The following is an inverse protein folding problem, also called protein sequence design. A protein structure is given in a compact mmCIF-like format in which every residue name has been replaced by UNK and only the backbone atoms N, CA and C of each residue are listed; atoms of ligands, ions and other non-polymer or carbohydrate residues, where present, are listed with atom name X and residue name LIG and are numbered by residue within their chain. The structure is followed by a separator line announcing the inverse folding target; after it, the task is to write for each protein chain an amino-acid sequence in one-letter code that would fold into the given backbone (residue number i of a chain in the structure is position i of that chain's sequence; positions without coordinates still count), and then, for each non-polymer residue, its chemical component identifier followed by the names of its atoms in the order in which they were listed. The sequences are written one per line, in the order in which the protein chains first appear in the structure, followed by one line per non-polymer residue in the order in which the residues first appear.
data_IF_319512861969
#
_entry.id   IF_319512861969
#
_cell.length_a   1.000
_cell.length_b   1.000
_cell.length_c   1.000
_cell.angle_alpha   90.00
_cell.angle_beta   90.00
_cell.angle_gamma   90.00
#
_symmetry.space_group_name_H-M   'P 1'
#
loop_
_entity.id
_entity.type
_entity.pdbx_description
1 polymer ?
#
# COMPACT_ATOMS: atom_id res chain seq x y z
N UNK A 1 8.34 -11.20 -19.79
CA UNK A 1 7.09 -11.26 -18.59
C UNK A 1 6.38 -10.33 -20.04
N UNK A 2 5.91 -10.90 -21.50
CA UNK A 2 5.37 -10.50 -22.13
C UNK A 2 4.71 -11.92 -23.11
N UNK A 3 5.79 -13.12 -22.81
CA UNK A 3 4.71 -14.36 -23.60
C UNK A 3 3.86 -15.32 -23.34
N UNK A 4 2.77 -14.71 -22.04
CA UNK A 4 1.88 -15.50 -21.66
C UNK A 4 0.84 -13.90 -21.96
N UNK A 5 0.81 -13.34 -22.65
CA UNK A 5 -0.05 -12.40 -22.87
C UNK A 5 -1.49 -12.47 -23.70
N UNK A 6 -1.39 -13.51 -24.90
CA UNK A 6 -1.78 -14.41 -25.73
C UNK A 6 -2.35 -15.54 -25.17
N UNK A 7 -2.20 -15.86 -24.32
CA UNK A 7 -2.64 -17.12 -23.55
C UNK A 7 -4.31 -17.06 -22.63
N UNK A 8 -5.03 -17.58 -23.44
CA UNK A 8 -6.31 -17.14 -22.78
C UNK A 8 -6.34 -17.93 -21.02
N UNK A 9 -7.23 -17.29 -20.19
CA UNK A 9 -7.37 -17.23 -18.87
C UNK A 9 -8.11 -17.69 -18.20
N UNK A 10 -8.60 -18.51 -17.28
CA UNK A 10 -9.90 -19.08 -17.02
C UNK A 10 -9.74 -18.14 -15.44
N UNK A 11 -10.38 -16.76 -15.39
CA UNK A 11 -10.23 -15.90 -13.91
C UNK A 11 -10.81 -14.93 -14.42
N UNK A 12 -11.93 -14.30 -13.44
CA UNK A 12 -12.63 -13.18 -13.66
C UNK A 12 -11.95 -11.90 -13.01
N UNK A 13 -11.99 -10.99 -13.90
CA UNK A 13 -11.71 -9.72 -13.45
C UNK A 13 -12.20 -8.86 -12.42
N UNK A 14 -12.47 -8.49 -11.24
CA UNK A 14 -12.54 -7.53 -10.54
C UNK A 14 -12.25 -6.35 -9.97
N UNK A 15 -12.78 -5.69 -8.98
CA UNK A 15 -12.81 -4.40 -8.74
C UNK A 15 -12.98 -4.03 -7.03
N UNK A 16 -12.06 -4.03 -6.67
CA UNK A 16 -12.33 -3.45 -4.81
C UNK A 16 -12.35 -1.54 -4.64
N UNK A 17 -13.45 -0.89 -4.33
CA UNK A 17 -13.37 -0.05 -4.63
C UNK A 17 -14.16 0.74 -3.53
N UNK A 18 -13.72 1.77 -2.45
CA UNK A 18 -14.56 2.67 -1.92
C UNK A 18 -15.85 3.61 -2.11
N UNK A 19 -16.07 3.14 -3.37
CA UNK A 19 -16.96 3.73 -3.91
C UNK A 19 -18.61 3.42 -3.38
N UNK A 20 -19.28 4.05 -2.90
CA UNK A 20 -20.81 3.02 -2.13
C UNK A 20 -21.60 3.31 -3.09
N UNK A 21 -22.56 2.27 -3.81
CA UNK A 21 -23.47 2.50 -4.74
C UNK A 21 -25.09 2.94 -4.00
N UNK A 22 -25.00 2.94 -2.75
CA UNK A 22 -25.85 3.82 -2.47
C UNK A 22 -25.80 4.92 -2.01
N UNK A 23 -25.01 5.42 -1.56
CA UNK A 23 -24.68 6.83 -1.22
C UNK A 23 -24.30 7.80 -2.39
N UNK A 24 -23.49 6.79 -3.41
CA UNK A 24 -22.67 7.30 -4.27
C UNK A 24 -21.52 7.96 -3.83
N UNK A 25 -20.99 7.99 -2.98
CA UNK A 25 -19.90 8.69 -2.25
C UNK A 25 -18.89 7.76 -3.13
N UNK A 26 -17.84 8.47 -3.26
CA UNK A 26 -16.20 7.75 -3.93
C UNK A 26 -15.17 7.47 -3.01
N UNK A 27 -15.72 8.53 -1.80
CA UNK A 27 -14.44 8.23 -0.77
C UNK A 27 -14.61 8.07 0.76
N UNK A 28 -13.77 7.05 1.24
CA UNK A 28 -13.93 6.84 2.55
C UNK A 28 -13.39 7.73 3.46
N UNK A 29 -13.84 7.84 4.37
CA UNK A 29 -13.49 9.24 5.42
C UNK A 29 -12.49 8.57 6.35
N UNK A 30 -11.29 9.35 6.58
CA UNK A 30 -10.61 8.83 7.85
C UNK A 30 -10.19 9.34 8.62
N UNK A 31 -10.51 9.47 9.90
CA UNK A 31 -11.03 10.52 11.02
C UNK A 31 -9.45 10.24 11.93
N UNK A 32 -8.95 11.42 12.45
CA UNK A 32 -7.66 11.33 13.43
C UNK A 32 -7.84 10.52 14.11
N UNK A 33 -6.67 9.59 14.87
CA UNK A 33 -6.93 9.41 16.14
C UNK A 33 -7.95 8.04 16.48
N UNK A 34 -8.74 7.67 15.22
CA UNK A 34 -9.93 6.64 15.20
C UNK A 34 -9.12 5.46 14.84
N UNK A 35 -9.52 4.15 15.38
CA UNK A 35 -9.14 3.01 14.83
C UNK A 35 -9.17 2.68 13.29
N UNK A 36 -8.17 2.18 13.05
CA UNK A 36 -7.64 1.30 11.83
C UNK A 36 -9.47 1.50 10.70
N UNK A 37 -9.71 1.96 9.72
CA UNK A 37 -10.91 1.97 8.59
C UNK A 37 -10.59 0.98 7.82
N UNK A 38 -11.56 -0.23 7.64
CA UNK A 38 -11.30 -1.57 6.88
C UNK A 38 -11.57 -0.90 5.48
N UNK A 39 -11.18 -0.76 4.07
CA UNK A 39 -11.40 -0.42 2.93
C UNK A 39 -11.64 -1.42 2.17
N UNK A 40 -11.14 -2.97 2.17
CA UNK A 40 -11.39 -4.01 1.31
C UNK A 40 -11.60 -5.05 2.58
N UNK A 41 -12.50 -6.20 2.50
CA UNK A 41 -12.33 -7.54 3.51
C UNK A 41 -12.74 -8.51 2.18
N UNK A 42 -11.86 -9.53 1.76
CA UNK A 42 -12.21 -10.89 1.20
C UNK A 42 -12.28 -11.97 1.84
N UNK A 43 -12.83 -12.75 1.95
CA UNK A 43 -12.90 -14.26 2.04
C UNK A 43 -12.38 -15.54 1.06
N UNK A 44 -12.26 -15.13 -0.43
CA UNK A 44 -12.33 -15.44 -1.82
C UNK A 44 -11.11 -15.30 -2.51
N UNK A 45 -9.78 -16.49 -2.49
CA UNK A 45 -8.70 -16.22 -2.77
C UNK A 45 -8.78 -15.40 -4.62
N UNK A 46 -7.35 -14.91 -4.69
CA UNK A 46 -7.28 -13.64 -5.50
C UNK A 46 -6.26 -13.50 -6.10
N UNK A 47 -5.52 -12.49 -6.72
CA UNK A 47 -4.38 -12.00 -7.24
C UNK A 47 -4.54 -10.62 -6.99
N UNK A 48 -4.47 -9.55 -6.40
CA UNK A 48 -4.37 -7.87 -6.34
C UNK A 48 -3.50 -7.57 -7.62
N UNK A 49 -3.40 -7.26 -8.76
CA UNK A 49 -2.91 -6.84 -9.98
C UNK A 49 -2.46 -5.48 -9.93
N UNK A 50 -3.42 -4.86 -9.72
CA UNK A 50 -3.09 -2.61 -9.21
C UNK A 50 -3.96 -2.78 -8.34
N UNK A 51 -3.45 -1.63 -7.27
CA UNK A 51 -3.54 -1.09 -6.52
C UNK A 51 -3.53 0.70 -6.84
N UNK A 52 -4.29 1.24 -6.48
CA UNK A 52 -4.43 2.63 -6.97
C UNK A 52 -5.22 3.33 -5.60
N UNK A 53 -4.43 4.74 -5.36
CA UNK A 53 -5.46 5.58 -3.97
C UNK A 53 -4.82 6.74 -4.22
N UNK A 54 -5.90 7.58 -4.15
CA UNK A 54 -5.95 9.45 -3.84
C UNK A 54 -6.59 9.46 -2.86
N UNK A 55 -6.35 10.92 -2.13
CA UNK A 55 -7.00 11.59 -1.12
C UNK A 55 -7.19 13.20 -1.46
N UNK A 56 -8.11 13.62 -1.70
CA UNK A 56 -7.83 14.90 -2.20
C UNK A 56 -7.53 15.61 -1.36
N UNK A 57 -7.32 16.93 -1.87
CA UNK A 57 -7.04 17.98 -0.90
C UNK A 57 -5.11 17.94 -0.10
N UNK A 58 -4.44 16.76 -0.03
CA UNK A 58 -3.20 16.48 -0.04
C UNK A 58 -2.18 17.73 -0.43
N UNK A 59 -2.33 17.91 -2.06
CA UNK A 59 -1.15 18.92 -2.29
C UNK A 59 -2.11 20.07 -3.12
N UNK A 60 -3.26 19.75 -3.96
CA UNK A 60 -3.57 20.46 -5.05
C UNK A 60 -4.94 21.18 -4.52
N UNK A 61 -4.65 22.88 -4.23
CA UNK A 61 -5.10 23.75 -4.06
C UNK A 61 -5.59 24.87 -4.03
N UNK A 62 -5.82 24.60 -5.69
CA UNK A 62 -6.49 25.94 -6.85
C UNK A 62 -7.80 26.17 -6.70
N UNK A 63 -8.71 24.98 -5.97
CA UNK A 63 -10.28 25.16 -6.25
C UNK A 63 -10.35 25.62 -4.68
N UNK A 64 -10.53 25.66 -3.60
CA UNK A 64 -10.44 25.50 -2.05
C UNK A 64 -8.62 25.67 -1.15
N UNK A 65 -8.82 26.94 -1.51
CA UNK A 65 -7.45 27.77 -0.79
C UNK A 65 -7.46 27.65 1.36
N UNK A 66 -8.99 27.23 1.34
CA UNK A 66 -9.28 27.50 2.73
C UNK A 66 -8.84 25.86 3.28
N UNK A 67 -9.10 24.85 2.47
CA UNK A 67 -8.93 23.48 2.92
C UNK A 67 -7.23 23.29 3.93
N UNK A 68 -7.98 22.70 4.98
CA UNK A 68 -6.42 22.50 5.55
C UNK A 68 -5.36 21.49 4.83
N UNK A 69 -4.26 21.86 4.70
CA UNK A 69 -3.54 20.98 4.08
C UNK A 69 -2.23 20.85 4.82
N UNK A 70 -1.74 19.47 5.18
CA UNK A 70 -0.37 19.14 5.56
C UNK A 70 -0.06 17.90 4.84
N UNK A 71 1.14 18.16 4.46
CA UNK A 71 1.63 17.10 3.87
C UNK A 71 2.18 15.91 4.58
N UNK A 72 2.60 16.01 5.61
CA UNK A 72 2.99 14.96 6.74
C UNK A 72 1.56 13.71 7.31
N UNK A 73 0.36 14.28 5.80
CA UNK A 73 -0.75 12.92 6.05
C UNK A 73 -0.07 12.31 5.13
N UNK A 74 0.81 12.41 4.50
CA UNK A 74 1.55 11.26 3.98
C UNK A 74 2.23 10.14 4.63
N UNK A 75 3.11 10.15 5.71
CA UNK A 75 3.71 10.71 6.70
C UNK A 75 2.90 9.23 7.19
N UNK A 76 1.42 10.35 8.02
CA UNK A 76 0.51 9.68 9.06
C UNK A 76 -0.54 8.23 8.81
N UNK A 77 -0.60 8.48 7.22
CA UNK A 77 -1.63 7.68 6.93
C UNK A 77 -0.98 6.36 6.67
N UNK A 78 -1.57 5.64 7.43
CA UNK A 78 -0.85 4.19 7.24
C UNK A 78 -1.43 3.00 6.56
N UNK A 79 -1.39 2.31 5.85
CA UNK A 79 -1.65 1.11 5.28
C UNK A 79 -1.25 0.12 5.64
N UNK A 80 -1.92 -0.77 6.24
CA UNK A 80 -2.28 -2.15 6.86
C UNK A 80 -2.67 -3.63 5.25
N UNK A 81 -2.43 -4.35 5.55
CA UNK A 81 -2.39 -5.56 4.74
C UNK A 81 -2.23 -6.56 5.10
N UNK A 82 -3.19 -7.49 5.82
CA UNK A 82 -3.12 -8.68 6.07
C UNK A 82 -3.55 -9.62 5.16
N UNK A 83 -2.87 -11.02 4.92
CA UNK A 83 -3.38 -12.09 4.12
C UNK A 83 -3.72 -13.34 4.70
N UNK A 84 -4.92 -13.90 4.66
CA UNK A 84 -4.97 -15.41 4.43
C UNK A 84 -5.39 -15.28 6.52
N UNK A 85 -6.09 -14.19 6.68
CA UNK A 85 -6.45 -14.33 8.17
C UNK A 85 -5.65 -13.83 9.05
N UNK A 86 -4.17 -13.67 8.73
CA UNK A 86 -3.07 -13.48 9.91
C UNK A 86 -2.92 -12.28 10.60
N UNK A 87 -3.13 -12.24 12.10
CA UNK A 87 -3.51 -11.32 13.10
C UNK A 87 -2.81 -10.22 13.00
N UNK A 88 -1.47 -10.71 12.64
CA UNK A 88 0.23 -9.63 12.07
C UNK A 88 -0.23 -9.29 10.73
N UNK A 89 -0.33 -7.60 10.04
CA UNK A 89 0.00 -7.22 8.55
C UNK A 89 1.19 -7.47 8.48
N UNK A 90 1.11 -8.10 7.09
CA UNK A 90 1.91 -8.52 6.15
C UNK A 90 2.81 -7.05 5.48
N UNK A 91 2.08 -6.03 5.03
CA UNK A 91 2.05 -4.90 4.87
C UNK A 91 1.91 -4.13 6.00
N UNK A 92 2.41 -3.17 6.53
CA UNK A 92 2.56 -2.11 7.11
C UNK A 92 3.36 -0.73 7.39
N UNK A 93 3.02 0.60 6.32
CA UNK A 93 4.24 1.44 5.95
C UNK A 93 3.14 2.78 5.95
N UNK A 94 3.32 3.33 6.24
CA UNK A 94 2.47 5.55 5.36
C UNK A 94 2.92 4.98 4.31
N UNK A 95 1.47 5.75 3.83
CA UNK A 95 0.95 5.94 2.07
C UNK A 95 1.82 6.19 1.20
N UNK A 96 2.97 7.25 1.92
CA UNK A 96 3.78 7.86 1.15
C UNK A 96 5.04 7.14 0.99
N UNK A 97 5.51 6.63 2.29
CA UNK A 97 6.76 5.30 1.57
C UNK A 97 6.46 4.34 0.77
N UNK A 98 5.41 4.12 1.60
CA UNK A 98 4.87 2.33 0.49
C UNK A 98 5.08 2.86 -1.07
N UNK A 99 4.46 3.97 -1.48
CA UNK A 99 4.21 4.22 -2.79
C UNK A 99 5.21 5.42 -3.27
N UNK A 100 6.76 4.99 -2.70
CA UNK A 100 7.80 5.64 -3.12
C UNK A 100 7.99 7.05 -3.19
N UNK A 101 6.77 8.08 -2.08
CA UNK A 101 7.15 8.94 -2.39
C UNK A 101 7.36 9.52 -0.95
N UNK A 102 8.47 9.14 -0.66
CA UNK A 102 9.38 9.88 1.18
C UNK A 102 9.39 11.20 1.38
N UNK A 103 9.83 12.10 2.21
CA UNK A 103 9.72 13.49 2.79
C UNK A 103 8.15 14.27 2.59
N UNK A 104 6.91 13.44 2.61
CA UNK A 104 6.20 14.33 2.16
C UNK A 104 6.19 15.19 1.12
N UNK A 105 6.58 15.17 0.09
CA UNK A 105 6.67 15.57 -1.36
C UNK A 105 6.07 15.42 -2.22
N UNK A 106 5.10 16.27 -3.02
CA UNK A 106 4.21 15.92 -4.08
C UNK A 106 5.72 16.10 -5.31
N UNK A 107 5.20 14.17 -5.95
CA UNK A 107 6.69 14.46 -7.22
C UNK A 107 6.01 13.08 -8.18
N UNK A 108 6.26 14.02 -9.35
CA UNK A 108 6.04 12.59 -10.35
C UNK A 108 6.87 11.77 -10.86
N UNK A 109 6.53 10.58 -10.52
CA UNK A 109 7.70 9.79 -10.80
C UNK A 109 7.31 8.52 -11.74
N UNK A 110 7.63 7.27 -12.47
CA UNK A 110 7.21 6.74 -12.70
C UNK A 110 8.43 5.28 -12.65
N UNK A 111 8.03 4.46 -12.14
CA UNK A 111 8.93 3.12 -11.85
C UNK A 111 8.27 1.57 -12.64
N UNK A 112 8.94 0.75 -12.52
CA UNK A 112 8.19 -0.38 -13.38
C UNK A 112 6.96 -1.13 -12.30
N UNK A 113 6.74 -0.83 -10.84
CA UNK A 113 5.62 -1.43 -10.13
C UNK A 113 5.07 -0.22 -9.18
N UNK A 114 5.69 0.48 -9.27
CA UNK A 114 5.14 1.78 -7.79
C UNK A 114 5.31 3.43 -9.18
N UNK A 115 4.67 4.69 -8.75
CA UNK A 115 4.24 5.50 -8.98
C UNK A 115 3.53 6.50 -8.45
N UNK A 116 3.79 7.36 -9.08
CA UNK A 116 2.91 8.63 -8.65
C UNK A 116 2.46 9.75 -9.45
N UNK A 117 1.26 9.97 -10.19
CA UNK A 117 0.68 10.54 -11.32
C UNK A 117 -0.33 11.43 -10.86
N UNK A 118 -0.23 12.60 -11.34
CA UNK A 118 -1.42 13.97 -10.50
C UNK A 118 -2.10 13.70 -9.39
N UNK A 119 -0.88 13.56 -8.10
CA UNK A 119 -1.60 12.79 -6.82
C UNK A 119 -2.07 11.56 -6.73
N UNK A 120 -2.31 11.03 -7.26
CA UNK A 120 -3.00 9.24 -7.39
C UNK A 120 -1.29 8.35 -6.99
N UNK A 121 -1.13 7.62 -6.78
CA UNK A 121 -0.45 6.90 -6.12
C UNK A 121 -1.02 5.43 -6.73
N UNK A 122 -0.23 4.34 -7.54
CA UNK A 122 -0.45 3.50 -8.24
C UNK A 122 0.98 2.19 -7.62
N UNK A 123 0.23 0.68 -7.51
CA UNK A 123 1.47 0.15 -7.21
C UNK A 123 0.52 -1.44 -9.00
N UNK A 124 1.62 -2.50 -9.10
CA UNK A 124 1.53 -3.23 -10.02
C UNK A 124 2.10 -4.21 -9.54
N UNK A 125 2.77 -4.40 -8.52
CA UNK A 125 2.87 -5.46 -7.77
C UNK A 125 2.02 -6.67 -7.71
N UNK A 126 2.15 -7.62 -8.33
CA UNK A 126 1.40 -8.71 -8.29
C UNK A 126 1.13 -9.32 -6.51
N UNK A 127 0.16 -9.02 -5.79
CA UNK A 127 0.06 -9.40 -4.60
C UNK A 127 -0.99 -10.43 -4.86
N UNK A 128 -0.76 -11.80 -4.69
CA UNK A 128 -1.78 -13.26 -4.56
C UNK A 128 -1.92 -13.78 -3.16
N UNK A 129 -3.48 -13.88 -2.67
CA UNK A 129 -4.32 -14.16 -1.87
C UNK A 129 -5.11 -14.67 -1.49
N UNK A 130 -5.17 -15.83 -0.55
CA UNK A 130 -6.73 -16.77 -0.14
C UNK A 130 -7.57 -15.97 0.61
N UNK A 131 -6.95 -14.96 1.36
CA UNK A 131 -7.97 -13.69 2.34
C UNK A 131 -7.22 -12.66 2.57
N UNK A 132 -7.68 -11.43 2.12
CA UNK A 132 -7.20 -9.92 2.32
C UNK A 132 -7.76 -9.23 2.67
N UNK A 133 -7.55 -8.56 3.69
CA UNK A 133 -8.12 -7.43 4.58
C UNK A 133 -7.09 -5.92 4.19
N UNK A 134 -7.59 -4.58 3.89
CA UNK A 134 -7.16 -3.66 3.72
C UNK A 134 -7.33 -2.65 4.74
N UNK A 135 -6.54 -1.72 5.19
CA UNK A 135 -6.95 -1.32 6.08
C UNK A 135 -6.47 -0.04 6.19
N UNK A 136 -6.82 1.04 6.49
CA UNK A 136 -5.89 2.31 6.63
C UNK A 136 -6.01 3.13 8.19
N UNK A 137 -5.22 3.81 8.79
CA UNK A 137 -5.40 4.28 9.85
C UNK A 137 -5.13 5.53 10.03
N UNK A 138 -5.31 6.55 10.51
CA UNK A 138 -4.77 7.86 10.36
C UNK A 138 -4.41 8.53 11.96
N UNK A 139 -2.60 8.62 11.95
CA UNK A 139 -2.22 9.10 13.08
C UNK A 139 -2.08 10.30 12.58
N UNK A 140 -2.52 11.37 12.11
CA UNK A 140 -2.61 12.87 12.42
C UNK A 140 -3.66 12.98 13.63
N UNK A 141 -2.44 14.41 14.17
CA UNK A 141 -3.20 15.01 15.31
C UNK A 141 -4.66 15.74 15.21
N UNK A 142 -5.15 15.80 13.83
CA UNK A 142 -6.19 16.78 13.80
C UNK A 142 -6.80 16.94 12.21
N UNK A 143 -6.15 16.36 11.24
CA UNK A 143 -6.59 16.18 9.94
C UNK A 143 -7.20 15.15 9.41
N UNK A 144 -8.79 14.67 9.07
CA UNK A 144 -8.75 14.12 8.64
C UNK A 144 -8.55 13.65 6.80
N UNK A 145 -8.66 12.61 6.68
CA UNK A 145 -8.27 12.34 5.22
C UNK A 145 -9.57 11.09 4.32
N UNK A 146 -9.69 11.98 3.36
CA UNK A 146 -11.08 11.20 2.47
C UNK A 146 -10.22 10.44 1.66
N UNK A 147 -10.49 9.55 1.78
CA UNK A 147 -9.58 8.29 0.67
C UNK A 147 -10.25 7.81 -0.46
N UNK A 148 -9.93 7.88 -1.62
CA UNK A 148 -10.51 6.78 -2.85
C UNK A 148 -9.37 5.98 -3.12
N UNK A 149 -10.08 4.58 -3.14
CA UNK A 149 -9.13 4.05 -3.28
C UNK A 149 -9.71 2.79 -4.32
N UNK A 150 -8.74 2.23 -5.07
CA UNK A 150 -8.78 1.02 -6.31
C UNK A 150 -8.38 -0.15 -6.11
N UNK A 151 -8.80 -1.00 -5.89
CA UNK A 151 -7.25 -2.69 -6.54
C UNK A 151 -8.25 -3.48 -7.34
N UNK A 152 -7.22 -3.32 -8.92
CA UNK A 152 -8.36 -4.36 -9.49
C UNK A 152 -7.14 -5.65 -9.44
N UNK A 153 -8.55 -6.94 -9.33
CA UNK A 153 -7.49 -8.23 -8.75
C UNK A 153 -8.48 -9.58 -9.63
N UNK A 154 -8.00 -10.05 -9.92
CA UNK A 154 -8.05 -11.63 -10.58
C UNK A 154 -8.80 -12.66 -9.63
N UNK A 155 -9.89 -12.74 -9.21
CA UNK A 155 -11.10 -14.01 -8.53
C UNK A 155 -10.13 -15.00 -8.58
N UNK A 156 -10.25 -16.10 -8.11
CA UNK A 156 -10.12 -17.92 -8.24
C UNK A 156 -11.32 -18.32 -7.60
N UNK A 157 -11.08 -19.14 -8.26
CA UNK A 157 -12.11 -20.39 -7.72
C UNK A 157 -11.54 -21.23 -6.68
N UNK A 158 -10.61 -21.15 -6.15
CA UNK A 158 -9.60 -22.01 -5.68
C UNK A 158 -8.16 -21.39 -5.32
N UNK A 159 -7.56 -21.78 -4.23
CA UNK A 159 -6.15 -21.41 -4.10
C UNK A 159 -5.30 -21.69 -4.43
N UNK A 160 -4.96 -20.60 -5.42
CA UNK A 160 -3.43 -20.91 -6.26
C UNK A 160 -2.17 -21.47 -5.26
N UNK A 161 -1.70 -22.72 -5.19
CA UNK A 161 -0.88 -23.11 -4.96
C UNK A 161 1.15 -22.43 -5.12
N UNK A 162 1.95 -22.62 -4.35
CA UNK A 162 3.14 -21.80 -5.02
C UNK A 162 3.37 -20.90 -5.00
N UNK A 163 2.47 -19.96 -4.83
CA UNK A 163 2.42 -18.87 -4.69
C UNK A 163 2.87 -17.87 -3.99
N UNK A 164 4.00 -16.35 -3.74
CA UNK A 164 4.03 -16.19 -2.62
C UNK A 164 3.18 -15.10 -1.94
N UNK A 165 3.44 -14.19 -1.04
CA UNK A 165 3.13 -13.37 -0.04
C UNK A 165 3.59 -12.11 -0.36
N UNK A 166 2.92 -10.79 -0.55
CA UNK A 166 2.99 -9.51 -0.60
C UNK A 166 3.57 -8.96 0.39
N UNK A 167 5.06 -8.61 0.97
CA UNK A 167 5.15 -7.80 2.29
C UNK A 167 5.95 -6.93 2.14
N UNK A 168 6.22 -5.47 3.20
CA UNK A 168 6.30 -4.34 2.95
C UNK A 168 6.26 -4.14 4.16
N UNK A 169 7.87 -3.87 4.77
CA UNK A 169 8.32 -3.31 5.87
C UNK A 169 8.79 -1.75 5.92
N UNK A 170 7.77 -0.71 6.74
CA UNK A 170 8.85 0.34 6.72
C UNK A 170 9.37 0.35 8.25
N UNK A 171 10.97 0.94 8.29
CA UNK A 171 11.73 1.05 9.57
C UNK A 171 12.25 2.83 9.19
N UNK A 172 11.84 3.20 10.33
CA UNK A 172 13.10 4.73 10.64
C UNK A 172 14.08 4.44 11.31
N UNK A 173 15.25 4.91 11.23
CA UNK A 173 16.56 4.61 12.26
C UNK A 173 17.03 5.70 12.42
N UNK A 174 17.84 6.47 13.12
CA UNK A 174 18.57 7.48 13.17
C UNK A 174 19.85 7.07 13.86
N UNK A 175 20.95 6.76 12.47
CA UNK A 175 21.96 6.88 12.29
C UNK A 175 22.81 7.82 13.01
N UNK A 176 23.37 7.50 14.08
CA UNK A 176 24.66 8.73 15.09
C UNK A 176 26.40 8.10 14.88
N UNK A 177 26.53 7.49 13.31
CA UNK A 177 27.33 6.76 13.05
C UNK A 177 27.61 6.07 12.00
N UNK A 178 28.79 5.23 11.77
CA UNK A 178 29.44 4.50 10.68
C UNK A 178 28.54 3.15 10.91
N UNK A 179 27.89 2.85 11.85
CA UNK A 179 27.33 1.42 12.48
C UNK A 179 26.05 0.76 11.23
N UNK A 180 26.55 -0.41 11.21
CA UNK A 180 25.66 -1.09 10.02
C UNK A 180 23.65 -0.98 10.10
N UNK A 181 23.14 -0.39 9.57
CA UNK A 181 21.59 -0.56 9.97
C UNK A 181 21.12 -1.63 9.15
N UNK A 182 20.67 -2.48 10.30
CA UNK A 182 20.16 -3.71 10.02
C UNK A 182 18.57 -3.45 8.90
N UNK A 183 18.83 -3.82 7.81
CA UNK A 183 17.72 -3.36 6.54
C UNK A 183 16.73 -4.71 6.99
N UNK A 184 16.93 -5.59 7.30
CA UNK A 184 15.80 -7.07 7.33
C UNK A 184 16.51 -7.84 8.11
N UNK A 185 15.24 -8.53 8.49
CA UNK A 185 16.06 -9.83 9.78
C UNK A 185 14.51 -10.75 8.97
N UNK A 186 14.56 -12.30 8.15
CA UNK A 186 13.63 -12.59 7.49
C UNK A 186 14.42 -14.17 7.70
N UNK A 187 12.92 -14.85 8.39
CA UNK A 187 12.97 -16.30 8.18
C UNK A 187 12.12 -16.82 7.01
N UNK A 188 12.56 -17.59 5.76
CA UNK A 188 11.96 -18.43 5.17
C UNK A 188 12.79 -17.95 3.51
N UNK A 189 11.53 -18.22 2.55
CA UNK A 189 12.08 -18.05 1.29
C UNK A 189 11.30 -16.95 0.54
N UNK A 190 12.14 -16.30 -0.29
CA UNK A 190 11.43 -14.69 -0.92
C UNK A 190 11.97 -14.90 -2.39
N UNK A 191 11.44 -14.26 -3.29
CA UNK A 191 11.77 -14.29 -4.83
C UNK A 191 11.33 -12.58 -5.20
N UNK A 192 11.74 -11.57 -4.33
CA UNK A 192 11.73 -10.01 -5.15
C UNK A 192 12.25 -9.28 -3.64
N UNK A 193 13.10 -8.42 -4.39
CA UNK A 193 13.65 -7.43 -3.27
C UNK A 193 14.06 -5.80 -3.98
N UNK A 194 12.66 -5.27 -3.34
CA UNK A 194 13.20 -3.53 -3.63
C UNK A 194 12.96 -2.96 -2.69
N UNK A 195 14.22 -2.15 -2.69
CA UNK A 195 14.58 -1.12 -1.97
C UNK A 195 14.50 0.91 -2.05
N UNK A 196 13.67 0.88 -1.15
CA UNK A 196 12.98 2.43 -1.47
C UNK A 196 14.20 3.14 0.00
N UNK A 197 15.09 3.81 -0.01
CA UNK A 197 16.01 4.73 0.40
C UNK A 197 15.43 6.17 0.58
N UNK A 198 14.98 7.23 1.43
CA UNK A 198 15.02 8.03 1.88
C UNK A 198 16.76 8.94 2.56
N UNK A 199 17.60 9.16 1.59
CA UNK A 199 18.41 9.84 2.08
C UNK A 199 18.13 11.15 3.10
N UNK A 200 18.82 11.39 4.00
CA UNK A 200 18.64 12.59 4.68
C UNK A 200 17.57 12.76 6.18
N UNK A 201 16.68 11.50 6.38
CA UNK A 201 16.13 11.50 7.76
C UNK A 201 16.06 9.66 8.02
N UNK A 202 16.91 8.95 7.36
CA UNK A 202 16.99 7.51 7.85
C UNK A 202 15.68 6.65 7.60
N UNK A 203 14.87 6.94 6.71
CA UNK A 203 13.29 6.20 6.38
C UNK A 203 13.71 5.18 5.36
N UNK A 204 13.41 3.79 5.73
CA UNK A 204 14.06 2.74 4.71
C UNK A 204 12.76 2.06 4.32
N UNK A 205 11.91 2.19 3.30
CA UNK A 205 10.68 1.14 2.59
C UNK A 205 11.21 -0.42 1.94
N UNK A 206 11.08 -1.75 2.82
CA UNK A 206 11.47 -2.60 1.60
C UNK A 206 10.00 -3.27 1.43
N UNK A 207 10.35 -4.07 -0.05
CA UNK A 207 8.99 -4.60 -0.25
C UNK A 207 9.60 -6.13 -1.34
N UNK A 208 8.79 -6.80 -0.80
CA UNK A 208 8.77 -8.40 -0.73
C UNK A 208 7.90 -9.02 -1.03
N UNK A 209 8.81 -10.21 -2.65
CA UNK A 209 6.79 -11.24 -2.35
C UNK A 209 8.23 -12.93 -2.57
N UNK A 210 7.25 -12.91 -1.64
CA UNK A 210 8.00 -14.46 -0.97
C UNK A 210 6.52 -15.04 0.31
N UNK A 211 7.05 -16.58 0.32
CA UNK A 211 6.45 -16.91 1.17
C UNK A 211 7.36 -17.14 2.23
N UNK A 212 7.92 -15.59 3.15
CA UNK A 212 8.11 -15.11 3.47
C UNK A 212 7.60 -14.10 5.29
N UNK A 213 7.82 -14.36 6.46
CA UNK A 213 7.49 -13.26 7.17
C UNK A 213 8.46 -12.55 7.56
N UNK A 214 8.12 -11.28 7.68
CA UNK A 214 9.14 -10.01 7.89
C UNK A 214 8.58 -9.69 9.57
N UNK A 215 9.96 -9.80 9.83
CA UNK A 215 9.62 -9.60 12.00
C UNK A 215 10.16 -8.56 11.79
N UNK A 216 9.67 -7.20 12.36
CA UNK A 216 10.47 -6.26 13.10
C UNK A 216 11.16 -6.84 14.57
N UNK A 217 12.58 -6.27 14.88
CA UNK A 217 12.70 -6.24 16.05
C UNK A 217 12.03 -5.15 17.09
#
# INVERSE_FOLDING_TARGET
MLNTISELRSTTSKQFTTFDPHTKSKTKRIEPGAPATTLVESDKPGMITRMWLTFPGWFWRHWDVSAENDPSTLKKLILRIYWDGEPHPSVEAPVGDFFGIGHCEFRHYVSRYLGMSSGGFYCYFPMPYNKVRIELENLHESIPCDVFFNANYEEYDEPQSGQGRFHCLFQTNRLNGPDPLPVLDIKGRSLCRLRVVHAGRGAELLILLGGTRVHPY
#
